data_IF_554631853370
#
_entry.id   IF_554631853370
#
_cell.length_a   1.000
_cell.length_b   1.000
_cell.length_c   1.000
_cell.angle_alpha   90.00
_cell.angle_beta   90.00
_cell.angle_gamma   90.00
#
_symmetry.space_group_name_H-M   'P 1'
#
loop_
_entity.id
_entity.type
_entity.pdbx_description
1 polymer ?
#
# COMPACT_ATOMS: atom_id res chain seq x y z
N UNK A 1 -16.97 -41.08 9.69
CA UNK A 1 -16.30 -40.45 10.97
C UNK A 1 -16.08 -39.43 10.27
N UNK A 2 -14.98 -39.12 9.22
CA UNK A 2 -14.00 -37.57 8.39
C UNK A 2 -15.68 -36.93 8.12
N UNK A 3 -16.78 -37.14 7.28
CA UNK A 3 -17.71 -35.98 7.37
C UNK A 3 -17.76 -35.02 7.98
N UNK A 4 -18.18 -35.51 9.66
CA UNK A 4 -18.36 -34.50 10.25
C UNK A 4 -17.70 -33.44 10.28
N UNK A 5 -16.38 -33.63 10.18
CA UNK A 5 -14.86 -32.75 10.79
C UNK A 5 -14.91 -30.98 9.76
N UNK A 6 -16.19 -31.81 8.35
CA UNK A 6 -15.35 -30.59 7.42
C UNK A 6 -17.22 -29.64 7.32
N UNK A 7 -17.95 -29.97 8.22
CA UNK A 7 -19.22 -28.94 7.77
C UNK A 7 -19.21 -28.53 9.24
N UNK A 8 -18.61 -28.00 10.11
CA UNK A 8 -18.37 -26.71 10.65
C UNK A 8 -18.68 -25.45 9.66
N UNK A 9 -19.34 -25.12 9.12
CA UNK A 9 -19.24 -23.92 8.62
C UNK A 9 -18.86 -22.42 9.09
N UNK A 10 -17.75 -22.13 9.03
CA UNK A 10 -17.06 -21.26 9.96
C UNK A 10 -17.92 -19.81 10.08
N UNK A 11 -18.13 -19.41 11.20
CA UNK A 11 -18.42 -18.12 11.03
C UNK A 11 -18.18 -17.23 10.21
N UNK A 12 -18.51 -16.29 9.31
CA UNK A 12 -18.93 -15.45 8.72
C UNK A 12 -17.76 -14.30 9.66
N UNK A 13 -16.46 -14.03 8.98
CA UNK A 13 -15.31 -12.79 8.87
C UNK A 13 -15.05 -11.97 8.52
N UNK A 14 -14.86 -10.86 8.54
CA UNK A 14 -13.85 -10.03 7.93
C UNK A 14 -12.80 -10.40 8.23
N UNK A 15 -11.98 -9.79 7.17
CA UNK A 15 -10.36 -10.03 7.32
C UNK A 15 -9.91 -8.64 7.40
N UNK A 16 -10.14 -7.86 6.01
CA UNK A 16 -9.69 -6.66 5.84
C UNK A 16 -10.51 -5.73 5.10
N UNK A 17 -10.11 -4.73 4.68
CA UNK A 17 -10.88 -3.48 3.90
C UNK A 17 -9.78 -2.83 3.47
N UNK A 18 -9.81 -2.14 1.84
CA UNK A 18 -8.49 -1.54 1.32
C UNK A 18 -8.70 -0.83 0.19
N UNK A 19 -8.63 0.69 0.13
CA UNK A 19 -7.63 1.12 0.89
C UNK A 19 -8.16 1.28 2.55
N UNK A 20 -7.47 1.02 3.12
CA UNK A 20 -7.69 1.18 4.74
C UNK A 20 -7.75 2.72 5.26
N UNK A 21 -7.42 3.80 4.80
CA UNK A 21 -7.33 4.83 5.01
C UNK A 21 -8.36 5.94 3.80
N UNK A 22 -8.95 6.70 4.59
CA UNK A 22 -10.06 7.53 3.70
C UNK A 22 -9.75 9.21 3.64
N UNK A 23 -9.74 9.64 2.70
CA UNK A 23 -9.89 11.47 2.31
C UNK A 23 -10.97 12.03 2.82
N UNK A 24 -10.80 13.34 3.45
CA UNK A 24 -11.90 13.88 3.81
C UNK A 24 -12.13 14.45 2.44
N UNK A 25 -14.04 14.44 2.48
CA UNK A 25 -14.43 15.17 1.69
C UNK A 25 -14.74 14.16 0.32
N UNK A 26 -14.08 13.15 -0.19
CA UNK A 26 -13.36 12.25 -0.73
C UNK A 26 -14.64 11.21 -1.33
N UNK A 27 -14.62 10.45 -2.09
CA UNK A 27 -15.57 9.50 -2.57
C UNK A 27 -14.08 8.38 -3.27
N UNK A 28 -14.42 7.22 -2.64
CA UNK A 28 -13.48 6.21 -3.17
C UNK A 28 -14.55 4.61 -3.11
N UNK A 29 -13.74 3.76 -3.97
CA UNK A 29 -13.95 2.48 -3.97
C UNK A 29 -13.14 1.70 -3.14
N UNK A 30 -13.58 0.60 -2.31
CA UNK A 30 -13.00 -0.37 -1.27
C UNK A 30 -13.51 -1.63 -1.54
N UNK A 31 -12.79 -2.59 -1.12
CA UNK A 31 -12.28 -3.83 -1.17
C UNK A 31 -13.04 -4.27 0.17
N UNK A 32 -13.60 -5.12 0.38
CA UNK A 32 -13.85 -5.89 1.76
C UNK A 32 -13.60 -7.30 1.92
N UNK A 33 -12.77 -7.41 2.53
CA UNK A 33 -12.53 -9.40 2.34
C UNK A 33 -12.66 -10.06 3.15
N UNK A 34 -13.14 -10.94 2.92
CA UNK A 34 -13.78 -11.93 4.56
C UNK A 34 -13.50 -13.47 4.11
N UNK A 35 -14.70 -13.76 4.34
CA UNK A 35 -15.01 -15.43 4.77
C UNK A 35 -16.26 -15.78 5.11
N UNK A 36 -16.74 -16.37 3.80
CA UNK A 36 -18.38 -17.07 4.26
C UNK A 36 -19.34 -15.70 4.17
N UNK A 37 -19.01 -14.53 3.81
CA UNK A 37 -20.16 -13.48 3.82
C UNK A 37 -21.55 -13.91 3.38
N UNK A 38 -23.00 -13.70 4.42
CA UNK A 38 -23.74 -14.36 4.07
C UNK A 38 -24.38 -13.06 2.40
N UNK A 39 -25.40 -14.26 1.54
CA UNK A 39 -25.68 -13.44 0.16
C UNK A 39 -26.52 -12.27 0.57
N UNK A 40 -26.82 -11.68 -0.07
CA UNK A 40 -28.00 -10.15 -0.24
C UNK A 40 -27.29 -8.96 0.85
N UNK A 41 -25.92 -8.65 1.58
CA UNK A 41 -25.84 -7.85 2.33
C UNK A 41 -26.10 -6.45 1.81
N UNK A 42 -26.69 -5.57 2.53
CA UNK A 42 -26.92 -4.41 1.41
C UNK A 42 -26.19 -3.63 2.32
N UNK A 43 -26.22 -1.93 1.66
CA UNK A 43 -25.06 -0.98 2.26
C UNK A 43 -24.94 -0.24 3.53
N UNK A 44 -26.63 -0.83 4.39
CA UNK A 44 -26.50 -0.26 5.50
C UNK A 44 -25.83 -1.40 6.53
N UNK A 45 -25.77 -2.62 6.02
CA UNK A 45 -24.92 -3.77 6.84
C UNK A 45 -23.36 -3.67 6.84
N UNK A 46 -23.04 -2.92 6.36
CA UNK A 46 -21.77 -2.56 6.29
C UNK A 46 -21.71 -0.91 6.97
N UNK A 47 -20.68 -0.82 8.07
CA UNK A 47 -20.00 0.48 8.99
C UNK A 47 -18.94 0.57 8.71
N UNK A 48 -18.69 1.90 8.13
CA UNK A 48 -16.78 2.44 8.72
C UNK A 48 -16.45 3.65 9.14
N UNK A 49 -17.30 3.71 10.46
CA UNK A 49 -17.33 4.28 11.64
C UNK A 49 -18.15 5.59 11.29
N UNK A 50 -17.75 6.83 11.84
CA UNK A 50 -18.71 8.16 11.84
C UNK A 50 -18.00 9.46 10.75
N UNK A 51 -19.05 9.48 9.55
CA UNK A 51 -18.55 10.38 8.80
C UNK A 51 -18.15 9.81 7.43
N UNK A 52 -18.09 8.35 6.96
CA UNK A 52 -17.97 7.73 6.42
C UNK A 52 -19.22 6.71 5.86
N UNK A 53 -19.65 7.10 4.74
CA UNK A 53 -21.24 6.44 3.89
C UNK A 53 -21.03 5.66 3.06
N UNK A 54 -21.45 4.22 3.12
CA UNK A 54 -21.79 2.86 1.70
C UNK A 54 -22.84 3.56 0.86
N UNK A 55 -22.67 3.94 -0.01
CA UNK A 55 -23.82 4.09 -1.17
C UNK A 55 -23.76 2.78 -1.85
N UNK A 56 -23.09 2.70 -2.25
CA UNK A 56 -23.88 1.38 -3.12
C UNK A 56 -22.35 -0.22 -2.45
N UNK A 57 -22.96 -1.57 -2.41
CA UNK A 57 -22.44 -2.31 -2.56
C UNK A 57 -22.50 -3.66 -3.85
N UNK A 58 -21.62 -4.12 -3.99
CA UNK A 58 -21.93 -5.51 -4.98
C UNK A 58 -21.17 -6.67 -4.25
N UNK A 59 -21.86 -7.49 -4.06
CA UNK A 59 -20.74 -8.91 -3.69
C UNK A 59 -20.58 -9.65 -4.41
N UNK A 60 -19.04 -9.95 -4.54
CA UNK A 60 -18.62 -11.29 -5.52
C UNK A 60 -18.11 -12.77 -4.15
N UNK A 61 -19.29 -13.30 -4.67
CA UNK A 61 -18.67 -14.75 -4.06
C UNK A 61 -19.13 -14.39 -2.84
N UNK A 62 -18.51 -15.49 -1.50
CA UNK A 62 -18.42 -15.12 -0.09
C UNK A 62 -17.44 -14.95 0.69
N UNK A 63 -16.25 -14.12 -0.02
CA UNK A 63 -15.52 -13.91 0.53
C UNK A 63 -15.08 -12.20 -0.02
N UNK A 64 -15.65 -11.71 -1.04
CA UNK A 64 -15.35 -10.09 -1.20
C UNK A 64 -16.86 -9.81 -1.88
N UNK A 65 -16.31 -8.35 -1.38
CA UNK A 65 -17.64 -7.21 -1.44
C UNK A 65 -16.62 -5.71 -1.94
N UNK A 66 -17.79 -5.38 -2.76
CA UNK A 66 -17.05 -4.38 -3.55
C UNK A 66 -18.00 -3.04 -3.10
N UNK A 67 -17.35 -1.59 -2.75
CA UNK A 67 -18.70 -0.54 -1.95
C UNK A 67 -18.20 0.43 -2.09
N UNK A 68 -18.61 1.62 -3.23
CA UNK A 68 -18.51 2.67 -3.49
C UNK A 68 -18.81 3.70 -1.54
N UNK A 69 -18.11 4.29 -1.22
CA UNK A 69 -17.89 4.92 0.01
C UNK A 69 -17.95 6.23 -0.21
N UNK A 70 -18.81 7.47 0.39
CA UNK A 70 -18.47 8.57 0.67
C UNK A 70 -18.00 9.32 1.91
N UNK A 71 -16.76 9.95 1.97
CA UNK A 71 -16.40 10.45 2.91
C UNK A 71 -17.21 12.06 3.32
N UNK A 72 -17.81 12.42 4.53
CA UNK A 72 -17.96 13.56 4.64
C UNK A 72 -17.09 14.64 5.14
N UNK A 73 -16.84 15.80 4.46
CA UNK A 73 -16.27 17.35 4.69
C UNK A 73 -15.88 17.23 5.89
N UNK A 74 -17.04 16.74 6.94
CA UNK A 74 -17.10 17.05 8.90
C UNK A 74 -16.49 15.97 8.93
N UNK A 75 -15.80 15.06 8.59
CA UNK A 75 -15.96 13.60 9.37
C UNK A 75 -14.62 13.65 10.31
N UNK A 76 -14.34 13.72 10.75
CA UNK A 76 -13.34 13.74 12.44
C UNK A 76 -12.16 13.05 11.61
N UNK A 77 -10.87 13.34 11.59
CA UNK A 77 -9.93 12.55 11.89
C UNK A 77 -9.52 11.69 12.44
N UNK A 78 -8.90 11.05 12.15
CA UNK A 78 -8.08 9.44 13.17
C UNK A 78 -8.69 7.99 12.83
N UNK A 79 -8.48 7.21 13.50
CA UNK A 79 -9.01 5.56 13.56
C UNK A 79 -10.18 5.42 13.59
N UNK A 80 -10.68 4.36 13.22
CA UNK A 80 -11.86 4.21 13.12
C UNK A 80 -12.03 2.24 12.72
N UNK A 81 -13.35 1.80 12.88
CA UNK A 81 -13.25 0.34 12.85
C UNK A 81 -14.34 0.00 11.49
N UNK A 82 -14.18 -0.90 10.88
CA UNK A 82 -14.75 -1.18 9.64
C UNK A 82 -15.30 -2.17 10.56
N UNK A 83 -16.41 -2.48 10.44
CA UNK A 83 -17.84 -3.69 10.46
C UNK A 83 -18.63 -3.98 9.42
N UNK A 84 -19.41 -5.10 9.87
CA UNK A 84 -20.30 -5.41 9.13
C UNK A 84 -21.32 -6.39 9.57
N UNK A 85 -22.72 -6.07 9.77
CA UNK A 85 -23.71 -6.51 10.56
C UNK A 85 -24.05 -8.32 10.94
N UNK A 86 -23.79 -9.14 11.54
CA UNK A 86 -23.82 -10.70 11.58
C UNK A 86 -22.64 -11.10 11.09
N UNK A 87 -21.78 -10.42 10.92
CA UNK A 87 -20.11 -10.84 11.11
C UNK A 87 -19.54 -10.58 11.47
N UNK A 88 -18.19 -11.79 12.06
CA UNK A 88 -17.39 -11.78 13.19
C UNK A 88 -15.81 -10.43 12.24
N UNK A 89 -15.55 -9.92 13.70
CA UNK A 89 -14.60 -9.26 13.00
C UNK A 89 -14.15 -7.64 12.91
N UNK A 90 -13.52 -6.88 12.94
CA UNK A 90 -13.13 -5.63 12.77
C UNK A 90 -11.90 -5.03 11.83
N UNK A 91 -12.50 -4.38 11.42
CA UNK A 91 -11.08 -3.73 10.03
C UNK A 91 -10.66 -2.69 10.32
N UNK A 92 -9.16 -2.31 10.87
CA UNK A 92 -8.50 -1.12 11.49
C UNK A 92 -8.87 -0.06 9.47
N UNK A 93 -9.63 1.16 9.83
CA UNK A 93 -9.69 2.19 9.13
C UNK A 93 -8.97 3.74 9.60
N UNK A 94 -8.84 4.48 8.72
CA UNK A 94 -8.76 5.84 9.21
C UNK A 94 -9.19 6.60 8.38
N UNK A 95 -9.47 8.29 8.78
CA UNK A 95 -9.65 9.47 8.16
C UNK A 95 -9.02 10.28 8.23
N UNK A 96 -8.26 10.74 7.39
CA UNK A 96 -7.64 11.83 7.35
C UNK A 96 -7.98 12.73 6.43
N UNK A 97 -7.13 14.51 6.54
CA UNK A 97 -7.22 15.08 5.42
C UNK A 97 -6.11 15.50 4.33
N UNK A 98 -4.52 15.02 4.59
CA UNK A 98 -3.43 15.49 4.38
C UNK A 98 -2.72 14.18 4.03
N UNK A 99 -1.78 14.42 3.25
CA UNK A 99 -0.66 13.72 3.93
C UNK A 99 0.60 14.19 4.17
N UNK A 100 1.29 14.28 5.06
CA UNK A 100 2.26 15.02 5.86
C UNK A 100 3.10 14.84 5.55
N UNK A 101 3.69 13.21 5.41
CA UNK A 101 5.25 12.94 4.80
C UNK A 101 4.80 11.57 4.33
N UNK A 102 5.98 10.84 3.98
CA UNK A 102 5.93 9.63 3.20
C UNK A 102 7.06 8.92 3.73
N UNK A 103 7.35 7.88 3.69
CA UNK A 103 8.56 6.99 4.02
C UNK A 103 8.44 5.52 2.62
N UNK A 104 9.82 5.32 2.27
CA UNK A 104 9.33 3.85 1.82
C UNK A 104 8.79 2.73 2.91
N UNK A 105 8.14 1.76 2.20
CA UNK A 105 8.08 0.78 2.85
C UNK A 105 9.00 -0.31 3.38
N UNK A 106 10.26 0.11 2.44
CA UNK A 106 11.08 -0.86 3.18
C UNK A 106 12.44 0.45 2.59
N UNK A 107 13.66 0.89 3.42
CA UNK A 107 14.37 1.37 3.51
C UNK A 107 15.99 0.85 2.67
N UNK A 108 15.54 -0.65 2.66
CA UNK A 108 16.90 -1.42 1.74
C UNK A 108 16.14 -2.03 0.88
N UNK A 109 16.38 -1.98 -0.35
CA UNK A 109 16.59 -2.94 -1.72
C UNK A 109 17.14 -3.59 -2.06
N UNK A 110 17.17 -4.70 -3.10
CA UNK A 110 17.72 -5.58 -3.61
C UNK A 110 18.30 -5.36 -5.40
N UNK A 111 18.58 -4.88 -5.91
CA UNK A 111 18.60 -5.23 -7.33
C UNK A 111 20.22 -5.64 -8.17
N UNK A 112 19.86 -6.80 -9.24
CA UNK A 112 21.04 -6.53 -9.66
C UNK A 112 20.87 -6.62 -11.28
N UNK A 113 22.16 -6.20 -11.99
CA UNK A 113 21.64 -6.00 -13.23
C UNK A 113 22.06 -8.04 -13.93
N UNK A 114 21.92 -7.72 -14.80
CA UNK A 114 21.19 -8.23 -15.98
C UNK A 114 22.73 -8.89 -16.87
N UNK A 115 22.71 -10.06 -16.96
CA UNK A 115 24.06 -10.46 -17.73
C UNK A 115 24.30 -11.81 -18.40
N UNK A 116 25.20 -12.37 -19.00
CA UNK A 116 25.23 -13.73 -19.54
C UNK A 116 24.99 -14.91 -18.49
N UNK A 117 25.31 -14.77 -17.33
CA UNK A 117 25.41 -15.92 -16.09
C UNK A 117 24.15 -15.94 -15.13
N UNK A 118 23.58 -14.45 -14.87
CA UNK A 118 22.15 -14.35 -14.23
C UNK A 118 21.41 -13.57 -14.81
N UNK A 119 19.94 -13.80 -14.39
CA UNK A 119 18.47 -12.75 -14.88
C UNK A 119 19.48 -11.41 -14.12
N UNK A 120 18.36 -10.71 -14.56
CA UNK A 120 18.04 -9.06 -13.66
C UNK A 120 17.37 -9.45 -12.72
N UNK A 121 17.40 -8.62 -11.48
CA UNK A 121 16.84 -8.46 -10.46
C UNK A 121 16.50 -7.10 -10.13
N UNK A 122 15.03 -6.84 -10.55
CA UNK A 122 14.64 -5.40 -10.30
C UNK A 122 14.23 -5.17 -8.98
N UNK A 123 13.74 -4.25 -8.29
CA UNK A 123 13.21 -4.17 -7.01
C UNK A 123 12.14 -3.11 -6.62
N UNK A 124 10.72 -3.40 -6.38
CA UNK A 124 9.82 -2.41 -6.20
C UNK A 124 9.86 -1.82 -4.63
N UNK A 125 9.84 -0.19 -4.87
CA UNK A 125 9.85 0.56 -4.08
C UNK A 125 8.43 0.86 -3.94
N UNK A 126 7.95 1.51 -2.62
CA UNK A 126 6.47 1.42 -2.70
C UNK A 126 6.76 3.08 -0.86
N UNK A 127 5.98 3.79 -1.65
CA UNK A 127 5.97 5.42 -0.60
C UNK A 127 4.60 5.00 -0.13
N UNK A 128 4.95 5.12 1.44
CA UNK A 128 3.33 4.64 2.77
C UNK A 128 3.54 6.36 2.93
N UNK A 129 2.63 6.76 2.67
CA UNK A 129 2.16 7.78 2.99
C UNK A 129 1.66 8.12 4.91
N UNK A 130 1.88 9.15 5.63
CA UNK A 130 1.32 9.00 6.95
C UNK A 130 0.74 10.88 6.85
N UNK A 131 -0.44 10.45 7.94
CA UNK A 131 -0.76 12.08 8.66
C UNK A 131 -0.10 12.08 10.06
N UNK A 132 0.56 13.41 10.57
CA UNK A 132 0.79 13.51 12.10
C UNK A 132 -0.54 13.21 12.69
N UNK A 133 -0.21 12.77 13.95
CA UNK A 133 -1.49 12.68 14.80
C UNK A 133 -1.94 13.88 15.51
N UNK A 134 -2.70 13.57 16.64
CA UNK A 134 -3.05 14.77 17.11
C UNK A 134 -2.12 15.85 17.67
N UNK A 135 -0.94 15.62 18.09
CA UNK A 135 0.20 16.53 18.23
C UNK A 135 0.65 17.14 17.11
N UNK A 136 0.56 16.91 16.08
CA UNK A 136 0.76 17.36 14.64
C UNK A 136 2.52 17.38 14.51
N UNK A 137 3.15 15.98 15.17
CA UNK A 137 4.56 16.26 15.32
C UNK A 137 4.77 14.78 13.97
N UNK A 138 5.48 14.93 13.01
CA UNK A 138 6.09 13.87 12.54
C UNK A 138 7.04 12.65 13.01
N UNK A 139 6.04 11.73 13.08
CA UNK A 139 7.40 10.23 13.77
C UNK A 139 6.80 9.90 15.20
N UNK A 140 5.69 10.19 15.46
CA UNK A 140 4.99 9.98 16.72
C UNK A 140 4.09 8.55 17.04
N UNK A 141 3.85 8.05 18.25
CA UNK A 141 3.27 7.06 18.03
C UNK A 141 1.19 6.98 17.69
N UNK A 142 1.39 8.49 17.48
CA UNK A 142 -0.21 8.58 17.24
C UNK A 142 -0.28 9.23 15.54
N UNK A 143 0.54 8.81 14.83
CA UNK A 143 0.91 9.43 13.69
C UNK A 143 -0.12 7.85 12.67
N UNK A 144 -0.94 8.66 11.97
CA UNK A 144 -1.96 7.69 11.09
C UNK A 144 -1.14 7.48 9.70
N UNK A 145 -0.76 5.72 9.69
CA UNK A 145 -0.38 5.08 8.49
C UNK A 145 -1.73 5.17 7.21
N UNK A 146 -1.82 6.04 6.68
CA UNK A 146 -2.50 6.16 5.19
C UNK A 146 -2.28 4.73 4.35
N UNK A 147 -1.49 4.00 4.72
CA UNK A 147 -1.19 3.19 2.96
C UNK A 147 -0.39 3.73 1.71
N UNK A 148 -0.49 3.16 1.11
CA UNK A 148 0.34 3.31 -0.20
C UNK A 148 0.00 4.51 -1.00
N UNK A 149 0.79 5.39 -1.42
CA UNK A 149 0.50 7.13 -2.05
C UNK A 149 0.65 6.89 -3.53
N UNK A 150 -0.44 7.66 -4.29
CA UNK A 150 0.01 8.04 -5.65
C UNK A 150 -0.87 9.27 -5.92
N UNK A 151 -0.23 9.85 -6.68
CA UNK A 151 1.24 9.36 -7.84
C UNK A 151 2.36 10.14 -6.81
N UNK A 152 3.53 9.55 -6.48
CA UNK A 152 5.13 9.56 -6.35
C UNK A 152 5.72 10.14 -7.67
N UNK A 153 6.71 11.32 -7.23
CA UNK A 153 7.59 11.12 -8.44
C UNK A 153 9.21 10.68 -7.28
N UNK A 154 9.59 9.86 -8.25
CA UNK A 154 10.54 8.84 -7.67
C UNK A 154 11.95 9.37 -8.40
N UNK A 155 13.27 8.94 -8.35
CA UNK A 155 14.18 9.37 -8.85
C UNK A 155 15.32 8.74 -8.43
N UNK A 156 16.99 8.59 -9.02
CA UNK A 156 17.77 7.60 -8.00
C UNK A 156 18.54 9.09 -8.12
N UNK A 157 19.37 8.63 -6.80
CA UNK A 157 20.40 10.14 -6.44
C UNK A 157 21.63 9.06 -5.50
N UNK A 158 23.04 10.14 -6.08
CA UNK A 158 24.29 10.22 -6.20
C UNK A 158 24.20 9.74 -4.61
N UNK A 159 24.98 8.27 -4.10
CA UNK A 159 25.76 8.31 -2.67
C UNK A 159 26.70 8.47 -2.95
N UNK A 160 27.41 9.86 -2.33
CA UNK A 160 28.75 10.16 -2.56
C UNK A 160 29.50 9.82 -1.86
N UNK A 161 29.88 8.13 -2.17
CA UNK A 161 31.17 7.79 -0.99
C UNK A 161 32.19 7.58 -1.48
N UNK A 162 32.69 8.52 -2.81
CA UNK A 162 33.89 9.24 -3.07
C UNK A 162 34.42 10.05 -3.87
N UNK A 163 35.39 10.49 -4.47
CA UNK A 163 35.99 11.79 -5.05
C UNK A 163 35.55 11.23 -6.62
N UNK A 164 35.01 11.99 -7.61
CA UNK A 164 33.97 11.59 -8.76
C UNK A 164 33.15 10.22 -9.03
N UNK A 165 32.20 10.39 -7.60
CA UNK A 165 31.52 9.67 -7.89
C UNK A 165 30.42 9.82 -8.40
N UNK A 166 29.95 8.80 -9.42
CA UNK A 166 29.02 9.02 -10.80
C UNK A 166 28.45 7.97 -11.73
N UNK A 167 27.99 6.76 -10.21
CA UNK A 167 27.03 5.99 -10.34
C UNK A 167 26.31 6.03 -11.04
N UNK A 168 24.95 6.70 -9.98
CA UNK A 168 24.27 7.12 -10.65
C UNK A 168 23.59 7.01 -12.09
N UNK A 169 24.46 7.74 -12.99
CA UNK A 169 24.46 7.68 -14.58
C UNK A 169 24.14 5.92 -15.34
N UNK A 170 24.92 5.54 -14.18
CA UNK A 170 25.19 4.07 -14.93
C UNK A 170 24.33 2.98 -14.00
N UNK A 171 23.85 2.61 -12.99
CA UNK A 171 22.96 1.62 -12.54
C UNK A 171 21.56 1.06 -12.20
N UNK A 172 21.45 2.28 -13.45
CA UNK A 172 19.86 2.48 -13.68
C UNK A 172 19.06 3.48 -13.67
N UNK A 173 17.75 3.26 -13.59
CA UNK A 173 16.52 3.78 -13.76
C UNK A 173 15.72 3.60 -12.56
N UNK A 174 14.75 4.46 -12.06
CA UNK A 174 13.40 4.19 -11.47
C UNK A 174 12.18 4.65 -12.20
N UNK A 175 11.36 3.75 -12.52
CA UNK A 175 10.01 4.23 -13.20
C UNK A 175 9.03 5.32 -12.37
N UNK A 176 7.91 5.52 -12.84
CA UNK A 176 6.63 6.31 -11.81
C UNK A 176 6.03 5.72 -11.31
N UNK A 177 6.12 3.98 -11.32
CA UNK A 177 5.56 2.99 -10.46
C UNK A 177 6.41 2.83 -9.16
N UNK A 178 7.91 3.41 -9.33
CA UNK A 178 8.60 2.62 -8.19
C UNK A 178 9.38 1.82 -8.47
N UNK A 179 9.00 1.19 -9.65
CA UNK A 179 10.62 0.10 -10.02
C UNK A 179 11.53 0.51 -10.29
N UNK A 180 12.53 0.31 -9.56
CA UNK A 180 14.08 0.52 -9.86
C UNK A 180 14.36 -0.57 -10.65
N UNK A 181 14.96 -0.13 -12.17
CA UNK A 181 15.29 -1.32 -13.26
C UNK A 181 16.64 -1.25 -13.16
N UNK A 182 17.69 -2.17 -13.07
CA UNK A 182 19.08 -2.00 -12.73
C UNK A 182 19.48 -1.79 -14.36
N UNK A 183 20.67 -1.51 -14.74
CA UNK A 183 20.92 -1.28 -15.85
C UNK A 183 21.60 -2.66 -16.39
N UNK A 184 22.01 -2.90 -17.26
CA UNK A 184 22.95 -3.96 -18.04
C UNK A 184 24.12 -4.48 -17.38
N UNK A 185 25.07 -5.89 -17.28
CA UNK A 185 25.92 -5.65 -16.80
C UNK A 185 27.04 -5.15 -17.66
N UNK A 186 28.54 -4.80 -17.26
CA UNK A 186 29.20 -4.66 -17.78
C UNK A 186 29.73 -5.49 -19.10
N UNK A 187 31.14 -5.17 -20.02
CA UNK A 187 32.08 -3.86 -19.76
C UNK A 187 31.23 -2.50 -20.30
N UNK A 188 31.37 -1.68 -19.54
CA UNK A 188 31.10 -0.28 -19.85
C UNK A 188 32.00 0.44 -19.84
N UNK A 189 32.52 0.81 -21.32
CA UNK A 189 33.70 1.91 -22.22
C UNK A 189 33.20 3.34 -21.55
N UNK A 190 32.07 3.53 -21.04
CA UNK A 190 32.03 4.99 -20.74
C UNK A 190 32.38 5.43 -19.64
N UNK A 191 32.92 4.13 -18.40
CA UNK A 191 33.33 4.25 -17.25
C UNK A 191 34.62 4.16 -16.98
N UNK A 192 35.11 5.08 -16.29
CA UNK A 192 36.46 5.34 -16.05
C UNK A 192 37.19 3.96 -14.91
N UNK A 193 37.86 3.22 -15.22
CA UNK A 193 38.65 2.09 -14.90
C UNK A 193 37.41 0.78 -14.02
N UNK A 194 36.14 0.72 -14.45
CA UNK A 194 34.84 0.18 -13.94
C UNK A 194 34.40 -0.64 -15.21
N UNK A 195 34.54 -1.70 -15.07
CA UNK A 195 33.97 -1.92 -16.32
C UNK A 195 32.21 -3.00 -16.58
N UNK A 196 32.21 -2.51 -14.88
CA UNK A 196 30.66 -2.77 -14.70
C UNK A 196 29.45 -1.60 -13.97
N UNK A 197 28.26 -1.74 -14.60
CA UNK A 197 27.23 -0.28 -14.42
C UNK A 197 26.83 -1.23 -12.91
N UNK A 198 27.73 -0.97 -11.63
CA UNK A 198 27.67 -1.64 -10.72
C UNK A 198 27.73 -0.27 -9.70
N UNK A 199 26.66 0.18 -8.22
CA UNK A 199 27.13 1.22 -7.65
C UNK A 199 26.38 0.94 -5.95
N UNK A 200 26.80 1.90 -5.47
CA UNK A 200 26.18 1.56 -3.97
C UNK A 200 25.22 2.41 -3.24
#
# INVERSE_FOLDING_TARGET
REERLYRKKDAARLLTILPAAFKVGGKQQVKIFGMGFPNGLTASAVTLGEGVKVQSLTQSGDDTIVADVIVEPTAKFGPRQGKISGVQGEAPLSVYSTVDYMRLAHEQGFARPGGIRAKKIMEQFEAIGYANGKDGVKGTNDDVRLGRVTPVKWNVEENVTRVNDDDVQFVGKIDESGLYIPAEDGPNAQRERLDHNVGD
#
